data_IF_808181817869
#
_entry.id   IF_808181817869
#
_cell.length_a   1.000
_cell.length_b   1.000
_cell.length_c   1.000
_cell.angle_alpha   90.00
_cell.angle_beta   90.00
_cell.angle_gamma   90.00
#
_symmetry.space_group_name_H-M   'P 1'
#
loop_
_entity.id
_entity.type
_entity.pdbx_description
1 polymer ?
#
# COMPACT_ATOMS: atom_id res chain seq x y z
N UNK A 1 -7.59 32.15 29.07
CA UNK A 1 -6.38 32.68 28.06
C UNK A 1 -6.10 31.85 26.84
N UNK A 2 -5.79 32.16 25.51
CA UNK A 2 -6.05 31.63 24.24
C UNK A 2 -4.75 30.48 24.85
N UNK A 3 -5.28 29.33 23.73
CA UNK A 3 -4.33 28.26 24.47
C UNK A 3 -3.04 28.53 23.06
N UNK A 4 -1.62 28.63 23.72
CA UNK A 4 -0.71 28.57 22.89
C UNK A 4 0.04 27.91 22.73
N UNK A 5 0.17 26.52 23.03
CA UNK A 5 0.69 25.16 22.75
C UNK A 5 -0.29 24.52 21.78
N UNK A 6 0.05 24.12 21.15
CA UNK A 6 -0.14 22.63 20.07
C UNK A 6 0.89 21.82 20.27
N UNK A 7 0.00 20.64 20.17
CA UNK A 7 1.01 19.23 20.16
C UNK A 7 1.72 18.99 19.28
N UNK A 8 3.29 18.38 18.92
CA UNK A 8 3.41 17.45 17.28
C UNK A 8 2.64 16.19 17.41
N UNK A 9 3.16 16.14 15.52
CA UNK A 9 2.38 14.42 15.46
C UNK A 9 3.58 13.81 16.48
N UNK A 10 2.87 12.60 17.07
CA UNK A 10 3.73 11.09 18.12
C UNK A 10 4.65 10.69 16.83
N UNK A 11 5.64 10.38 17.30
CA UNK A 11 6.43 9.12 16.99
C UNK A 11 6.49 8.33 17.48
N UNK A 12 6.21 6.60 17.54
CA UNK A 12 6.08 5.82 18.91
C UNK A 12 5.60 6.40 19.45
N UNK A 13 4.41 6.98 19.54
CA UNK A 13 3.13 6.91 20.65
C UNK A 13 4.01 8.17 21.41
N UNK A 14 5.06 8.64 21.54
CA UNK A 14 5.93 10.03 22.07
C UNK A 14 5.77 11.53 20.99
N UNK A 15 4.78 12.37 21.92
CA UNK A 15 4.97 13.50 21.44
C UNK A 15 6.68 14.26 21.20
N UNK A 16 6.94 14.39 19.87
CA UNK A 16 8.13 14.87 19.66
C UNK A 16 8.72 16.03 20.12
N UNK A 17 7.74 17.03 19.95
CA UNK A 17 7.89 18.46 20.72
C UNK A 17 6.32 19.16 20.56
N UNK A 18 6.45 20.57 21.10
CA UNK A 18 4.93 21.14 20.59
C UNK A 18 5.55 22.54 19.77
N UNK A 19 4.64 23.15 19.21
CA UNK A 19 4.04 24.26 18.63
C UNK A 19 3.80 25.31 19.28
N UNK A 20 4.74 26.28 20.01
CA UNK A 20 4.18 27.48 20.94
C UNK A 20 4.80 29.00 20.43
N UNK A 21 3.27 29.24 20.04
CA UNK A 21 3.09 30.65 19.27
C UNK A 21 3.78 30.26 17.63
N UNK A 22 3.26 29.15 17.00
CA UNK A 22 4.01 28.97 15.78
C UNK A 22 5.41 28.55 15.55
N UNK A 23 5.76 28.64 16.42
CA UNK A 23 7.49 28.08 16.99
C UNK A 23 7.60 26.62 17.35
N UNK A 24 8.63 25.54 16.15
CA UNK A 24 8.25 24.44 16.72
C UNK A 24 9.63 24.43 18.10
N UNK A 25 9.11 23.64 19.28
CA UNK A 25 10.26 23.53 20.24
C UNK A 25 10.15 21.93 20.42
N UNK A 26 10.99 21.32 20.28
CA UNK A 26 11.48 20.06 20.36
C UNK A 26 11.35 19.40 22.08
N UNK A 27 11.24 17.93 21.91
CA UNK A 27 10.88 17.22 23.24
C UNK A 27 12.31 17.37 23.86
N UNK A 28 12.80 18.27 24.76
CA UNK A 28 14.27 18.32 25.01
C UNK A 28 14.09 19.21 26.32
N UNK A 29 14.24 18.03 27.66
CA UNK A 29 14.81 18.91 28.75
C UNK A 29 15.38 20.14 29.15
N UNK A 30 16.33 20.66 28.50
CA UNK A 30 17.15 20.90 28.35
C UNK A 30 16.63 22.81 28.04
N UNK A 31 15.92 22.14 26.43
CA UNK A 31 15.07 23.18 26.24
C UNK A 31 14.10 24.60 27.34
N UNK A 32 14.54 25.60 27.50
CA UNK A 32 13.42 26.73 28.53
C UNK A 32 12.19 26.99 27.92
N UNK A 33 11.66 26.86 26.51
CA UNK A 33 10.66 26.57 26.25
C UNK A 33 9.74 25.70 26.24
N UNK A 34 10.49 24.28 26.21
CA UNK A 34 9.99 23.25 26.31
C UNK A 34 9.42 22.97 27.92
N UNK A 35 10.29 23.43 29.32
CA UNK A 35 10.20 23.43 30.59
C UNK A 35 8.84 24.00 30.60
N UNK A 36 8.39 25.25 30.00
CA UNK A 36 7.35 26.24 29.97
C UNK A 36 6.12 25.70 29.63
N UNK A 37 6.28 24.39 28.83
CA UNK A 37 5.50 23.80 28.50
C UNK A 37 4.78 22.73 29.25
N UNK A 38 6.13 22.31 30.15
CA UNK A 38 5.65 21.19 31.18
C UNK A 38 4.99 21.59 32.84
N UNK A 39 5.39 23.04 32.41
CA UNK A 39 4.88 23.35 33.93
C UNK A 39 3.66 24.10 33.36
N UNK A 40 3.37 24.53 31.98
CA UNK A 40 1.87 24.49 31.90
C UNK A 40 1.04 23.50 32.16
N UNK A 41 1.29 22.48 31.70
CA UNK A 41 0.73 21.20 31.64
C UNK A 41 0.47 20.62 33.26
N UNK A 42 1.28 20.42 34.63
CA UNK A 42 1.33 20.91 35.71
C UNK A 42 0.65 21.64 36.36
N UNK A 43 0.59 23.04 35.89
CA UNK A 43 -0.79 24.08 36.15
C UNK A 43 -2.08 23.64 35.72
N UNK A 44 -1.92 22.54 34.84
CA UNK A 44 -3.75 22.31 34.76
C UNK A 44 -3.87 22.79 33.24
N UNK A 45 -3.02 22.78 32.62
CA UNK A 45 -2.69 23.38 31.08
C UNK A 45 -3.31 22.41 30.43
N UNK A 46 -3.81 22.23 29.40
CA UNK A 46 -4.02 21.67 28.30
C UNK A 46 -3.68 21.93 26.93
N UNK A 47 -2.92 21.74 26.15
CA UNK A 47 -2.23 21.76 24.73
C UNK A 47 -3.54 21.48 23.56
N UNK A 48 -3.90 21.84 22.19
CA UNK A 48 -4.06 21.83 21.70
C UNK A 48 -3.61 20.53 21.06
N UNK A 49 -4.61 19.66 20.15
CA UNK A 49 -4.00 18.30 19.41
C UNK A 49 -3.61 19.16 18.00
N UNK A 50 -2.95 18.88 17.75
CA UNK A 50 -2.16 18.78 16.45
C UNK A 50 -2.96 18.88 15.27
N UNK A 51 -3.05 20.00 14.61
CA UNK A 51 -3.65 20.47 13.45
C UNK A 51 -3.08 21.12 12.59
N UNK A 52 -2.89 20.52 11.46
CA UNK A 52 -1.99 21.08 9.95
C UNK A 52 -2.45 22.35 9.17
N UNK A 53 -4.14 22.24 9.64
CA UNK A 53 -4.35 23.84 9.04
C UNK A 53 -4.11 25.12 9.88
N UNK A 54 -3.75 24.50 11.42
CA UNK A 54 -3.54 25.73 12.07
C UNK A 54 -2.03 26.67 11.81
N UNK A 55 -2.68 28.29 12.04
CA UNK A 55 -0.86 28.79 11.71
C UNK A 55 -1.12 30.03 12.82
N UNK A 56 -0.34 30.19 13.59
CA UNK A 56 -0.29 31.45 14.36
C UNK A 56 -0.03 32.86 13.85
N UNK A 57 -0.77 33.35 13.98
CA UNK A 57 -1.06 34.85 13.65
C UNK A 57 -2.00 35.92 14.64
N UNK A 58 -1.38 37.32 15.26
CA UNK A 58 -1.81 37.94 15.70
C UNK A 58 -1.96 37.70 17.25
N UNK A 59 -1.10 36.97 18.16
CA UNK A 59 -1.68 35.98 19.06
C UNK A 59 -2.60 34.78 18.91
N UNK A 60 -2.97 34.10 18.05
CA UNK A 60 -3.89 33.11 17.87
C UNK A 60 -4.19 32.24 17.14
N UNK A 61 -4.05 31.19 17.19
CA UNK A 61 -4.05 30.11 16.42
C UNK A 61 -5.42 29.92 15.57
N UNK A 62 -4.82 30.59 13.84
CA UNK A 62 -6.01 30.85 12.81
C UNK A 62 -6.23 29.67 11.67
N UNK A 63 -7.49 29.29 11.07
CA UNK A 63 -7.21 28.48 9.97
C UNK A 63 -6.48 28.93 8.80
N UNK A 64 -5.42 28.31 8.22
CA UNK A 64 -4.98 28.81 6.73
C UNK A 64 -5.57 27.45 5.92
N UNK A 65 -5.82 27.92 5.37
CA UNK A 65 -7.10 27.12 3.66
C UNK A 65 -5.40 26.50 3.33
N UNK A 66 -4.71 27.38 2.96
CA UNK A 66 -3.67 27.01 1.90
C UNK A 66 -2.48 25.81 2.79
N UNK A 67 -2.37 26.11 3.68
CA UNK A 67 -1.65 24.92 4.48
C UNK A 67 -2.52 23.67 5.01
N UNK A 68 -3.34 23.89 5.10
CA UNK A 68 -4.65 22.19 5.45
C UNK A 68 -5.08 22.23 3.86
N UNK A 69 -4.67 22.56 2.63
CA UNK A 69 -4.97 22.06 0.90
C UNK A 69 -3.25 21.60 1.00
N UNK A 70 -2.15 21.66 1.39
CA UNK A 70 -0.42 21.42 1.41
C UNK A 70 -0.82 19.90 1.88
N UNK A 71 -1.40 20.21 3.10
CA UNK A 71 -0.84 19.05 3.94
C UNK A 71 -2.23 17.87 3.42
N UNK A 72 -3.63 18.30 2.49
CA UNK A 72 -4.26 17.11 2.24
C UNK A 72 -3.50 16.38 1.00
N UNK A 73 -2.79 17.55 0.26
CA UNK A 73 -1.96 17.21 -1.15
C UNK A 73 -0.65 15.75 -0.87
N UNK A 74 -0.06 16.47 0.28
CA UNK A 74 1.17 15.40 0.96
C UNK A 74 0.45 14.24 1.41
N UNK A 75 -0.55 14.40 2.04
CA UNK A 75 -0.94 13.16 2.62
C UNK A 75 -1.50 12.03 1.59
N UNK A 76 -2.35 12.69 0.85
CA UNK A 76 -2.74 11.65 -0.66
C UNK A 76 -1.74 11.42 -1.53
N UNK A 77 -0.28 11.80 -1.62
CA UNK A 77 0.46 10.96 -2.07
C UNK A 77 1.37 10.08 -0.95
N UNK A 78 1.42 10.17 -0.03
CA UNK A 78 1.64 9.08 0.82
C UNK A 78 0.79 7.74 0.74
N UNK A 79 -0.55 8.36 0.80
CA UNK A 79 -1.47 7.10 1.05
C UNK A 79 -1.77 5.99 -0.96
N UNK A 80 -1.60 6.97 -1.64
CA UNK A 80 -1.01 6.00 -2.63
C UNK A 80 0.15 5.30 -2.97
N UNK A 81 1.21 6.32 -2.27
CA UNK A 81 2.61 5.02 -2.31
C UNK A 81 2.10 3.79 -1.06
N UNK A 82 1.35 4.27 0.26
CA UNK A 82 0.74 2.85 0.99
C UNK A 82 0.12 2.03 0.05
N UNK A 83 -0.99 2.43 -0.79
CA UNK A 83 -1.92 1.61 -1.94
C UNK A 83 -0.70 0.83 -2.71
N UNK A 84 -0.11 1.69 -3.35
CA UNK A 84 0.88 0.60 -4.07
C UNK A 84 1.55 -0.47 -3.13
N UNK A 85 2.42 0.05 -1.92
CA UNK A 85 2.98 -1.29 -1.63
C UNK A 85 1.97 -2.34 -0.86
N UNK A 86 0.64 -1.91 -0.62
CA UNK A 86 -0.45 -2.98 -0.30
C UNK A 86 -0.56 -3.65 -1.96
N UNK A 87 -0.59 -3.29 -2.72
CA UNK A 87 -0.81 -3.97 -3.78
C UNK A 87 0.49 -4.54 -4.78
N UNK A 88 1.87 -4.33 -3.87
CA UNK A 88 2.77 -4.99 -4.26
C UNK A 88 2.98 -5.97 -3.75
N UNK A 89 2.89 -6.14 -2.43
CA UNK A 89 3.23 -7.26 -1.22
C UNK A 89 1.16 -8.29 -1.57
N UNK A 90 0.61 -7.65 -1.82
CA UNK A 90 -0.67 -8.91 -2.60
C UNK A 90 0.13 -9.46 -4.12
N UNK A 91 0.94 -9.15 -4.90
CA UNK A 91 1.21 -9.25 -6.61
C UNK A 91 2.26 -10.67 -5.61
N UNK A 92 3.15 -10.13 -4.66
CA UNK A 92 3.75 -11.25 -4.36
C UNK A 92 3.25 -12.43 -3.77
N UNK A 93 2.21 -12.48 -2.96
CA UNK A 93 1.48 -13.25 -2.53
C UNK A 93 0.79 -14.04 -3.47
N UNK A 94 0.64 -13.88 -4.92
CA UNK A 94 -0.11 -14.37 -5.79
C UNK A 94 1.05 -15.38 -6.57
N UNK A 95 2.31 -15.00 -7.31
CA UNK A 95 3.04 -15.26 -7.74
C UNK A 95 4.02 -15.93 -7.70
N UNK A 96 4.72 -15.39 -6.06
CA UNK A 96 5.72 -15.69 -5.50
C UNK A 96 6.72 -14.78 -6.45
N UNK A 97 7.98 -15.81 -6.29
CA UNK A 97 9.04 -15.15 -6.86
C UNK A 97 9.02 -14.52 -8.37
N UNK A 98 9.35 -13.19 -8.58
CA UNK A 98 9.27 -13.07 -10.28
C UNK A 98 10.08 -13.26 -11.00
N UNK A 99 11.25 -14.14 -11.07
CA UNK A 99 11.94 -15.10 -11.40
C UNK A 99 10.83 -16.17 -12.16
N UNK A 100 10.13 -16.50 -11.12
CA UNK A 100 9.22 -17.86 -11.30
C UNK A 100 8.29 -17.36 -12.26
N UNK A 101 7.94 -16.15 -11.96
CA UNK A 101 7.05 -15.63 -13.27
C UNK A 101 7.29 -15.69 -14.48
N UNK A 102 8.76 -15.06 -15.07
CA UNK A 102 9.38 -15.04 -15.91
C UNK A 102 9.47 -16.47 -16.48
N UNK A 103 9.74 -17.51 -16.01
CA UNK A 103 9.45 -18.75 -16.43
C UNK A 103 8.58 -19.26 -16.78
N UNK A 104 7.29 -19.17 -16.03
CA UNK A 104 6.14 -19.54 -16.21
C UNK A 104 5.50 -18.60 -17.55
N UNK A 105 5.44 -17.95 -17.81
CA UNK A 105 5.72 -16.84 -18.83
C UNK A 105 6.00 -17.68 -19.96
N UNK A 106 7.37 -18.01 -20.22
CA UNK A 106 8.27 -19.09 -21.15
C UNK A 106 7.21 -20.55 -21.39
N UNK A 107 6.69 -20.77 -20.07
CA UNK A 107 5.96 -22.34 -20.12
C UNK A 107 4.74 -22.39 -21.15
N UNK A 108 3.61 -21.07 -20.39
CA UNK A 108 2.11 -20.62 -21.16
C UNK A 108 2.95 -20.34 -22.40
N UNK A 109 3.91 -19.92 -22.69
CA UNK A 109 3.85 -19.08 -24.22
C UNK A 109 4.64 -20.31 -25.17
N UNK A 110 4.92 -21.55 -24.77
CA UNK A 110 5.22 -22.57 -25.51
C UNK A 110 4.18 -23.29 -25.44
N UNK A 111 3.23 -23.57 -24.39
CA UNK A 111 2.17 -24.46 -24.05
C UNK A 111 1.13 -23.89 -25.40
N UNK A 112 0.69 -22.42 -25.79
CA UNK A 112 0.21 -22.06 -26.01
C UNK A 112 0.48 -22.30 -27.91
N UNK A 113 1.70 -22.26 -28.31
CA UNK A 113 2.11 -22.80 -29.22
C UNK A 113 2.13 -23.90 -29.61
N UNK A 114 2.12 -25.07 -28.70
CA UNK A 114 1.90 -26.59 -28.70
C UNK A 114 0.34 -26.91 -29.02
N UNK A 115 -0.53 -26.28 -27.99
CA UNK A 115 -1.92 -26.13 -27.94
C UNK A 115 -2.46 -25.79 -30.03
N UNK A 116 -1.92 -24.59 -30.26
CA UNK A 116 -2.11 -24.10 -31.14
C UNK A 116 -1.76 -24.86 -32.60
N UNK A 117 -0.54 -25.68 -32.74
CA UNK A 117 -0.52 -27.31 -33.44
C UNK A 117 -1.13 -28.10 -32.74
N UNK A 118 -2.66 -28.33 -32.30
CA UNK A 118 -3.11 -29.69 -32.03
C UNK A 118 -2.29 -30.51 -31.20
N UNK A 119 -1.62 -30.05 -30.26
CA UNK A 119 -0.68 -31.04 -29.83
C UNK A 119 0.49 -32.09 -30.48
N UNK A 120 0.45 -31.32 -31.58
CA UNK A 120 1.37 -32.29 -32.74
C UNK A 120 2.46 -32.00 -32.94
N UNK A 121 4.00 -32.33 -33.44
CA UNK A 121 5.20 -32.31 -33.41
C UNK A 121 5.52 -32.47 -32.14
N UNK A 122 6.99 -31.69 -31.75
CA UNK A 122 7.63 -31.87 -30.83
C UNK A 122 7.08 -31.30 -29.48
N UNK A 123 7.57 -32.27 -28.56
CA UNK A 123 6.74 -31.39 -27.51
C UNK A 123 7.92 -30.31 -27.19
N UNK A 124 7.25 -28.92 -26.56
CA UNK A 124 8.01 -28.29 -25.88
C UNK A 124 9.05 -28.71 -24.68
N UNK A 125 9.78 -28.04 -24.55
CA UNK A 125 11.11 -28.55 -22.81
C UNK A 125 9.95 -28.13 -21.30
N UNK A 126 9.63 -27.07 -22.17
CA UNK A 126 8.50 -26.82 -20.14
C UNK A 126 7.46 -27.39 -20.01
N UNK A 127 6.91 -27.46 -21.18
CA UNK A 127 5.50 -28.78 -21.47
C UNK A 127 5.94 -30.62 -21.30
N UNK A 128 7.09 -30.74 -21.51
CA UNK A 128 7.59 -31.95 -21.32
C UNK A 128 8.41 -32.42 -20.05
N UNK A 129 8.64 -31.16 -19.48
CA UNK A 129 9.34 -31.43 -18.06
C UNK A 129 8.21 -31.33 -17.31
N UNK A 130 6.97 -30.44 -17.21
CA UNK A 130 5.87 -30.76 -16.42
C UNK A 130 4.86 -31.95 -16.42
N UNK A 131 4.95 -32.63 -17.87
CA UNK A 131 4.18 -33.70 -18.41
C UNK A 131 5.02 -34.34 -16.92
N UNK A 132 6.23 -34.86 -17.13
CA UNK A 132 7.21 -35.71 -16.94
C UNK A 132 7.12 -35.84 -15.34
N UNK A 133 7.64 -34.54 -14.52
CA UNK A 133 7.05 -34.28 -12.70
C UNK A 133 6.09 -34.74 -12.61
N UNK A 134 4.51 -34.73 -13.56
CA UNK A 134 3.24 -34.82 -12.76
C UNK A 134 3.05 -36.27 -13.36
N UNK A 135 3.20 -36.88 -14.35
CA UNK A 135 3.22 -38.22 -14.67
C UNK A 135 1.63 -38.29 -15.39
N UNK A 136 1.55 -36.65 -16.11
CA UNK A 136 0.55 -36.33 -17.26
C UNK A 136 0.80 -36.62 -18.40
N UNK A 137 0.02 -36.82 -19.58
CA UNK A 137 0.14 -36.48 -20.80
C UNK A 137 1.01 -34.98 -20.97
N UNK A 138 1.30 -35.19 -21.93
CA UNK A 138 2.03 -33.41 -22.80
C UNK A 138 1.11 -32.67 -23.23
N UNK A 139 -0.27 -32.78 -23.18
CA UNK A 139 -1.27 -32.44 -23.31
C UNK A 139 -2.05 -31.83 -22.32
N UNK A 140 -2.40 -33.11 -21.59
CA UNK A 140 -2.66 -32.23 -19.81
C UNK A 140 -1.93 -31.20 -19.28
N UNK A 141 -0.57 -31.38 -19.27
CA UNK A 141 0.33 -30.69 -18.85
C UNK A 141 0.57 -28.87 -19.53
N UNK A 142 -0.09 -28.90 -20.72
CA UNK A 142 0.12 -27.83 -22.02
C UNK A 142 -1.35 -27.28 -21.30
N UNK A 143 -2.37 -27.42 -20.75
CA UNK A 143 -3.84 -27.08 -20.27
C UNK A 143 -3.21 -26.93 -19.26
N UNK A 144 -2.81 -27.08 -18.10
CA UNK A 144 -2.53 -26.66 -16.98
C UNK A 144 -1.72 -26.04 -16.87
N UNK A 145 -0.71 -25.80 -17.37
CA UNK A 145 0.32 -24.02 -17.38
C UNK A 145 -0.71 -23.39 -17.81
N UNK A 146 -1.63 -23.50 -18.93
CA UNK A 146 -2.68 -22.31 -19.89
C UNK A 146 -3.44 -22.13 -18.89
N UNK A 147 -3.96 -22.83 -17.85
CA UNK A 147 -4.97 -22.57 -16.71
C UNK A 147 -4.65 -21.48 -16.13
N UNK A 148 -3.28 -22.20 -15.21
CA UNK A 148 -2.66 -21.32 -13.76
C UNK A 148 -2.27 -19.96 -14.42
N UNK A 149 -1.80 -19.89 -16.10
CA UNK A 149 -1.06 -18.67 -16.47
C UNK A 149 -2.67 -17.97 -16.25
N UNK A 150 -3.75 -18.56 -16.89
CA UNK A 150 -5.00 -17.25 -17.03
C UNK A 150 -5.48 -17.16 -15.45
N UNK A 151 -5.29 -18.01 -14.59
CA UNK A 151 -5.57 -17.82 -12.88
C UNK A 151 -4.45 -16.62 -12.47
N UNK A 152 -3.23 -16.72 -12.67
CA UNK A 152 -2.32 -15.59 -12.26
C UNK A 152 -3.03 -14.00 -12.95
N UNK A 153 -2.75 -14.18 -14.11
CA UNK A 153 -3.23 -12.93 -15.13
C UNK A 153 -4.43 -12.34 -14.74
N UNK A 154 -5.51 -13.34 -14.14
CA UNK A 154 -6.83 -12.82 -13.45
C UNK A 154 -6.75 -11.45 -12.18
N UNK A 155 -5.74 -12.51 -11.31
CA UNK A 155 -5.47 -12.34 -10.45
C UNK A 155 -4.63 -10.62 -10.26
N UNK A 156 -3.69 -11.03 -11.33
CA UNK A 156 -2.88 -9.51 -11.55
C UNK A 156 -3.44 -8.39 -12.09
N UNK A 157 -4.44 -8.37 -13.14
CA UNK A 157 -5.19 -7.81 -13.57
C UNK A 157 -6.50 -6.77 -12.51
N UNK A 158 -6.85 -8.17 -11.26
CA UNK A 158 -7.95 -7.47 -10.61
C UNK A 158 -7.09 -6.69 -9.69
N UNK A 159 -5.85 -7.16 -9.25
CA UNK A 159 -5.40 -5.76 -8.08
C UNK A 159 -4.50 -4.75 -8.69
N UNK A 160 -4.39 -4.48 -10.11
CA UNK A 160 -3.90 -3.48 -10.47
C UNK A 160 -5.30 -2.59 -11.15
N UNK A 161 -6.53 -3.37 -11.08
CA UNK A 161 -7.51 -2.27 -11.38
C UNK A 161 -8.03 -1.99 -9.86
N UNK A 162 -8.18 -2.40 -8.97
CA UNK A 162 -8.59 -2.24 -7.27
C UNK A 162 -7.09 -1.18 -7.09
N UNK A 163 -5.81 -1.40 -7.19
CA UNK A 163 -4.89 0.08 -6.80
C UNK A 163 -4.89 1.18 -8.07
N UNK A 164 -5.60 0.97 -8.90
CA UNK A 164 -5.44 1.97 -9.62
C UNK A 164 -7.23 3.36 -9.53
N UNK A 165 -8.02 1.90 -9.14
CA UNK A 165 -9.38 2.87 -8.80
C UNK A 165 -9.56 3.64 -7.47
N UNK A 166 -8.60 2.68 -6.22
CA UNK A 166 -8.30 3.40 -5.17
C UNK A 166 -7.48 4.70 -5.10
N UNK A 167 -6.22 4.84 -6.17
CA UNK A 167 -5.56 5.91 -6.04
C UNK A 167 -6.38 6.87 -6.40
N UNK A 168 -7.32 6.54 -7.92
CA UNK A 168 -8.07 7.80 -7.60
C UNK A 168 -9.41 8.07 -7.04
N UNK A 169 -9.76 7.54 -6.11
CA UNK A 169 -10.78 7.72 -4.62
C UNK A 169 -9.79 8.55 -4.03
N UNK A 170 -8.13 8.28 -3.58
CA UNK A 170 -7.65 9.16 -2.91
C UNK A 170 -7.51 10.67 -3.28
N UNK A 171 -7.08 10.43 -4.69
CA UNK A 171 -6.47 12.00 -5.53
C UNK A 171 -7.69 12.55 -5.28
N UNK A 172 -9.20 11.90 -5.20
CA UNK A 172 -10.56 12.93 -5.58
C UNK A 172 -11.06 13.23 -4.04
N UNK A 173 -10.19 12.91 -3.18
CA UNK A 173 -10.50 12.42 -1.86
C UNK A 173 -11.18 14.37 -1.19
N UNK A 174 -11.82 15.12 -0.41
CA UNK A 174 -11.92 16.29 -0.51
C UNK A 174 -11.47 16.86 0.75
N UNK A 175 -11.70 15.48 1.83
CA UNK A 175 -11.13 15.71 3.52
C UNK A 175 -9.67 14.29 3.58
N UNK A 176 -9.02 15.09 4.92
CA UNK A 176 -8.27 13.73 5.17
C UNK A 176 -9.05 12.34 5.74
N UNK A 177 -10.10 12.41 6.61
CA UNK A 177 -11.10 11.33 6.49
C UNK A 177 -11.91 10.71 5.70
N UNK A 178 -11.91 11.21 4.56
CA UNK A 178 -12.23 10.91 3.11
C UNK A 178 -11.32 9.69 2.01
N UNK A 179 -9.76 10.80 2.49
CA UNK A 179 -8.49 10.17 1.85
C UNK A 179 -8.53 8.95 2.29
N UNK A 180 -8.02 8.62 3.76
CA UNK A 180 -8.25 7.49 4.75
C UNK A 180 -9.22 6.85 4.65
N UNK A 181 -10.12 6.95 4.12
CA UNK A 181 -11.75 5.34 4.44
C UNK A 181 -10.90 5.36 2.98
N UNK A 182 -10.97 6.16 1.67
CA UNK A 182 -10.44 5.49 0.32
C UNK A 182 -9.14 4.73 0.14
N UNK A 183 -8.26 4.83 0.97
CA UNK A 183 -6.90 4.05 0.97
C UNK A 183 -7.78 2.50 2.03
N UNK A 184 -8.28 2.78 3.17
CA UNK A 184 -8.71 1.40 3.77
C UNK A 184 -9.53 0.46 3.06
N UNK A 185 -10.77 1.25 2.31
CA UNK A 185 -11.32 0.69 1.50
C UNK A 185 -10.68 -0.28 0.63
N UNK A 186 -9.27 0.42 -0.45
CA UNK A 186 -8.97 0.08 -1.38
C UNK A 186 -7.80 -1.36 -0.91
N UNK A 187 -7.24 -1.08 0.57
CA UNK A 187 -6.38 -2.30 0.97
C UNK A 187 -7.56 -3.26 1.71
N UNK A 188 -8.30 -2.90 1.75
CA UNK A 188 -9.48 -3.97 2.54
C UNK A 188 -10.05 -5.00 1.05
N UNK A 189 -10.25 -4.29 -0.15
CA UNK A 189 -10.69 -5.07 -1.31
C UNK A 189 -9.46 -5.81 -2.04
N UNK A 190 -7.97 -5.52 -2.10
CA UNK A 190 -6.61 -5.63 -2.06
C UNK A 190 -6.75 -7.13 -1.09
N UNK A 191 -6.97 -7.14 -0.25
CA UNK A 191 -7.05 -8.01 0.84
C UNK A 191 -7.58 -9.14 0.32
N UNK A 192 -8.69 -9.27 0.29
CA UNK A 192 -10.03 -9.99 0.19
C UNK A 192 -9.86 -10.49 -1.22
N UNK A 193 -9.32 -10.13 -2.33
CA UNK A 193 -9.19 -10.19 -3.42
C UNK A 193 -8.81 -11.75 -3.82
N UNK A 194 -7.88 -12.30 -2.55
CA UNK A 194 -6.89 -13.43 -2.69
C UNK A 194 -8.09 -14.72 -1.86
N UNK A 195 -8.70 -14.83 -2.72
CA UNK A 195 -9.31 -15.85 -2.17
C UNK A 195 -8.28 -17.57 -2.93
N UNK A 196 -7.91 -17.26 -1.65
CA UNK A 196 -7.27 -19.75 -1.79
C UNK A 196 -6.65 -20.02 -3.05
N UNK A 197 -5.37 -18.83 -3.59
CA UNK A 197 -4.11 -19.11 -4.70
C UNK A 197 -3.21 -19.65 -3.31
N UNK A 198 -4.13 -21.02 -2.49
CA UNK A 198 -2.93 -21.89 -2.28
C UNK A 198 -1.95 -21.60 -3.55
N UNK A 199 -0.60 -21.81 -3.07
CA UNK A 199 0.25 -21.85 -4.35
C UNK A 199 0.27 -22.98 -4.51
N UNK A 200 0.46 -23.30 -5.98
CA UNK A 200 0.19 -25.23 -5.73
C UNK A 200 1.38 -25.79 -5.16
N UNK A 201 1.36 -26.54 -4.11
CA UNK A 201 2.32 -27.56 -3.08
C UNK A 201 3.34 -27.57 -3.97
N UNK A 202 4.55 -27.14 -3.04
CA UNK A 202 5.88 -27.04 -3.58
C UNK A 202 6.71 -28.11 -4.45
N UNK A 203 5.79 -28.67 -5.67
CA UNK A 203 5.99 -29.97 -6.09
C UNK A 203 6.39 -29.53 -7.57
N UNK A 204 5.61 -28.71 -8.13
CA UNK A 204 6.10 -28.23 -10.05
C UNK A 204 7.15 -27.70 -10.15
N UNK A 205 8.29 -27.80 -9.53
CA UNK A 205 9.84 -27.86 -9.79
C UNK A 205 10.71 -28.72 -9.35
#
# INVERSE_FOLDING_TARGET
>A
MTNVYMEMPTLGGLVTGVYARGQSIPNDRDNAAWREYLAFLEAGGTAMPFDAALEWKNNQWVQNPEKQAAFLAELKLALCNQLDAAADAARLSVVGDPLRVVEYERAATEAKAFRAAAYSGDVPISVQTAADATGQTPQEAAEDILNMNALWNAALYRIRGLRLKGKEAIRNAESEADARQAVQEAERMIRTTLPGASAPTESLA
#
